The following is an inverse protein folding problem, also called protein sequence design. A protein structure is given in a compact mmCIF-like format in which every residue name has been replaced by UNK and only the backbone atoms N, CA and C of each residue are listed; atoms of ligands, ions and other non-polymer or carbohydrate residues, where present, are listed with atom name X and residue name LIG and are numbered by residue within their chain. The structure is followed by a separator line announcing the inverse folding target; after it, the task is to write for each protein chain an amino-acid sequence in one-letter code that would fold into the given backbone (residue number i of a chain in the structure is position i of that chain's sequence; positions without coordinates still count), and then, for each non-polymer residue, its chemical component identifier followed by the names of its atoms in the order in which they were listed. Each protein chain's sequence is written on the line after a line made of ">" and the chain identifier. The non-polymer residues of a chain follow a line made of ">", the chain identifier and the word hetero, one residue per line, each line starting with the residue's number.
data_IF_995982376443
#
_entry.id   IF_995982376443
#
_cell.length_a   1.000
_cell.length_b   1.000
_cell.length_c   1.000
_cell.angle_alpha   90.00
_cell.angle_beta   90.00
_cell.angle_gamma   90.00
#
_symmetry.space_group_name_H-M   'P 1'
#
loop_
_entity.id
_entity.type
_entity.pdbx_description
1 polymer ?
#
# COMPACT_ATOMS: atom_id res chain seq x y z
N UNK A 1 -12.39 5.33 17.14
CA UNK A 1 -12.99 5.81 16.13
C UNK A 1 -14.25 4.81 15.66
N UNK A 2 -15.53 4.90 15.50
CA UNK A 2 -16.28 3.92 15.35
C UNK A 2 -16.07 3.25 13.70
N UNK A 3 -16.42 1.84 13.47
CA UNK A 3 -16.00 1.31 12.56
C UNK A 3 -16.98 1.90 11.18
N UNK A 4 -17.71 2.82 11.04
CA UNK A 4 -18.78 3.56 10.08
C UNK A 4 -17.61 5.03 9.73
N UNK A 5 -16.94 5.57 10.77
CA UNK A 5 -15.99 6.40 10.19
C UNK A 5 -14.62 6.22 10.19
N UNK A 6 -14.09 4.70 9.90
CA UNK A 6 -12.85 4.40 9.66
C UNK A 6 -13.05 3.95 8.42
N UNK A 7 -14.18 2.78 7.65
CA UNK A 7 -14.63 2.70 6.96
C UNK A 7 -14.95 4.16 5.51
N UNK A 8 -15.43 5.03 5.86
CA UNK A 8 -15.80 6.34 4.99
C UNK A 8 -14.35 7.25 4.80
N UNK A 9 -13.71 7.66 5.85
CA UNK A 9 -11.94 7.44 5.56
C UNK A 9 -11.30 6.92 4.79
N UNK A 10 -11.36 5.19 5.25
CA UNK A 10 -10.84 4.57 3.59
C UNK A 10 -11.13 4.99 2.45
N UNK A 11 -12.52 4.65 2.37
CA UNK A 11 -13.23 5.08 0.85
C UNK A 11 -12.77 6.00 0.83
N UNK A 12 -12.77 7.52 1.17
CA UNK A 12 -12.17 8.74 0.76
C UNK A 12 -10.78 8.78 0.42
N UNK A 13 -10.29 8.32 1.10
CA UNK A 13 -8.45 7.96 0.67
C UNK A 13 -8.57 7.05 -0.38
N UNK A 14 -9.04 6.02 -0.76
CA UNK A 14 -8.96 5.24 -1.96
C UNK A 14 -9.45 5.82 -3.30
N UNK A 15 -10.64 7.05 -3.15
CA UNK A 15 -10.87 7.37 -4.34
C UNK A 15 -9.81 8.72 -4.43
N UNK A 16 -9.25 9.42 -3.51
CA UNK A 16 -8.44 10.43 -3.61
C UNK A 16 -7.58 9.72 -4.87
N UNK A 17 -6.99 10.96 -6.06
CA UNK A 17 -6.38 9.64 -7.29
C UNK A 17 -4.63 9.79 -7.12
N UNK A 18 -4.44 8.71 -6.86
CA UNK A 18 -3.11 7.99 -6.87
C UNK A 18 -2.44 7.26 -7.95
N UNK A 19 -1.17 6.85 -8.32
CA UNK A 19 -1.48 6.51 -10.09
C UNK A 19 -1.61 5.08 -10.02
N UNK A 20 -1.68 3.99 -8.82
CA UNK A 20 -1.98 2.97 -8.50
C UNK A 20 -3.57 3.04 -8.24
N UNK A 21 -4.61 3.80 -7.43
CA UNK A 21 -5.63 3.52 -7.23
C UNK A 21 -6.37 4.17 -8.41
N UNK A 22 -5.90 5.24 -9.53
CA UNK A 22 -6.74 4.93 -10.37
C UNK A 22 -6.47 4.60 -11.50
N UNK A 23 -5.54 3.57 -11.57
CA UNK A 23 -5.14 2.25 -12.64
C UNK A 23 -6.30 1.20 -12.27
N UNK A 24 -6.18 1.22 -10.94
CA UNK A 24 -6.90 -0.11 -10.16
C UNK A 24 -8.86 0.14 -10.43
N UNK A 25 -8.77 1.06 -10.73
CA UNK A 25 -10.36 1.49 -10.63
C UNK A 25 -10.76 1.49 -12.35
N UNK A 26 -10.12 2.48 -12.89
CA UNK A 26 -9.84 2.32 -14.10
C UNK A 26 -10.07 0.44 -14.86
N UNK A 27 -9.21 0.16 -14.27
CA UNK A 27 -9.08 -1.57 -14.77
C UNK A 27 -9.89 -1.95 -14.39
N UNK A 28 -10.76 -2.24 -13.06
CA UNK A 28 -12.19 -2.46 -12.70
C UNK A 28 -13.21 -1.67 -13.65
N UNK A 29 -13.99 -0.60 -13.68
CA UNK A 29 -14.46 -0.10 -14.54
C UNK A 29 -14.06 -0.77 -16.19
N UNK A 30 -13.13 -1.09 -16.67
CA UNK A 30 -13.14 -1.49 -18.14
C UNK A 30 -13.06 -2.48 -18.56
N UNK A 31 -12.42 -3.63 -17.45
CA UNK A 31 -12.31 -4.59 -18.15
C UNK A 31 -12.74 -5.61 -16.74
N UNK A 32 -13.59 -5.69 -15.86
CA UNK A 32 -14.73 -5.77 -14.55
C UNK A 32 -13.00 -6.64 -13.36
N UNK A 33 -14.00 -6.73 -12.14
CA UNK A 33 -13.36 -7.02 -10.85
C UNK A 33 -12.87 -8.27 -11.10
N UNK A 34 -13.47 -9.42 -12.03
CA UNK A 34 -12.41 -10.57 -11.83
C UNK A 34 -11.03 -10.47 -12.92
N UNK A 35 -10.89 -9.22 -13.87
CA UNK A 35 -10.53 -9.58 -14.53
C UNK A 35 -8.79 -8.88 -14.33
N UNK A 36 -9.68 -7.89 -13.36
CA UNK A 36 -8.11 -6.86 -12.62
C UNK A 36 -7.67 -7.38 -11.22
N UNK A 37 -8.53 -8.57 -11.21
CA UNK A 37 -7.83 -9.84 -9.76
C UNK A 37 -6.36 -9.74 -9.49
N UNK A 38 -5.25 -10.04 -11.00
CA UNK A 38 -4.10 -9.89 -11.11
C UNK A 38 -3.17 -8.66 -10.69
N UNK A 39 -4.32 -7.80 -11.41
CA UNK A 39 -3.23 -6.20 -11.09
C UNK A 39 -3.27 -6.09 -9.47
N UNK A 40 -4.25 -6.20 -8.63
CA UNK A 40 -4.42 -6.49 -7.19
C UNK A 40 -3.32 -7.07 -6.51
N UNK A 41 -3.46 -8.31 -7.33
CA UNK A 41 -2.45 -9.29 -6.70
C UNK A 41 -0.81 -8.63 -6.79
N UNK A 42 -0.55 -8.41 -8.35
CA UNK A 42 0.96 -7.56 -8.52
C UNK A 42 0.99 -6.69 -7.16
N UNK A 43 0.03 -5.85 -7.28
CA UNK A 43 0.17 -4.41 -6.21
C UNK A 43 0.43 -4.61 -4.62
N UNK A 44 -0.60 -5.71 -4.39
CA UNK A 44 0.42 -6.89 -2.91
C UNK A 44 1.58 -7.24 -2.71
N UNK A 45 2.01 -7.49 -3.78
CA UNK A 45 3.17 -8.43 -4.26
C UNK A 45 4.79 -7.63 -3.92
N UNK A 46 4.38 -6.44 -5.16
CA UNK A 46 5.25 -5.21 -4.99
C UNK A 46 5.20 -4.71 -3.74
N UNK A 47 4.15 -4.79 -2.42
CA UNK A 47 4.20 -3.83 -0.99
C UNK A 47 4.82 -4.65 -0.29
N UNK A 48 4.53 -6.49 -0.45
CA UNK A 48 5.23 -7.27 -0.08
C UNK A 48 6.69 -7.48 0.13
N UNK A 49 7.19 -7.42 -1.85
CA UNK A 49 8.18 -7.45 -1.78
C UNK A 49 8.97 -5.81 -0.75
N UNK A 50 8.66 -4.95 -1.02
CA UNK A 50 9.39 -3.73 -0.24
C UNK A 50 9.38 -3.98 1.25
N UNK A 51 8.11 -4.55 1.58
CA UNK A 51 7.75 -4.15 3.53
C UNK A 51 8.97 -5.48 3.80
N UNK A 52 8.79 -6.35 3.61
CA UNK A 52 9.87 -7.43 3.98
C UNK A 52 11.08 -7.49 3.92
N UNK A 53 11.73 -6.85 3.17
CA UNK A 53 13.21 -6.78 3.22
C UNK A 53 13.50 -5.40 4.34
N UNK A 54 12.37 -4.45 4.20
CA UNK A 54 12.97 -3.43 5.00
C UNK A 54 12.34 -3.72 7.15
N UNK A 55 11.38 -4.34 6.75
CA UNK A 55 10.97 -4.84 8.16
C UNK A 55 12.02 -6.12 9.11
N UNK A 56 12.33 -7.25 8.09
CA UNK A 56 12.97 -7.84 9.19
C UNK A 56 14.46 -8.07 8.51
N UNK A 57 14.99 -7.32 7.30
CA UNK A 57 16.86 -6.81 7.31
C UNK A 57 16.74 -5.45 7.99
N UNK A 58 16.16 -4.42 7.76
CA UNK A 58 17.01 -3.09 7.86
C UNK A 58 16.61 -2.65 9.03
N UNK A 59 14.91 -2.84 9.81
CA UNK A 59 14.96 -2.85 11.29
C UNK A 59 15.94 -3.33 11.77
N UNK A 60 15.95 -4.13 11.89
CA UNK A 60 16.88 -4.91 13.45
C UNK A 60 18.41 -4.39 13.46
N UNK A 61 18.38 -3.92 12.26
CA UNK A 61 19.47 -3.22 11.91
C UNK A 61 20.08 -2.13 12.13
N UNK A 62 19.01 -0.88 12.02
CA UNK A 62 18.76 0.09 12.44
C UNK A 62 18.09 0.44 13.54
N UNK A 63 17.53 -0.56 15.30
CA UNK A 63 17.46 -0.27 16.32
C UNK A 63 18.50 0.34 17.56
N UNK A 64 19.48 -0.17 17.11
CA UNK A 64 20.56 0.33 18.43
C UNK A 64 20.69 2.15 17.51
N UNK A 65 20.29 2.36 16.64
CA UNK A 65 20.74 3.02 15.88
C UNK A 65 19.53 4.45 15.13
N UNK A 66 18.95 4.85 16.30
CA UNK A 66 17.98 5.60 16.13
C UNK A 66 17.95 7.04 15.22
N UNK A 67 19.33 7.55 15.07
CA UNK A 67 19.75 8.56 14.71
C UNK A 67 19.70 8.55 12.93
N UNK A 68 20.77 7.15 13.06
CA UNK A 68 20.98 6.87 11.53
C UNK A 68 19.60 6.49 10.31
N UNK A 69 18.54 6.00 11.46
CA UNK A 69 17.16 5.68 10.84
C UNK A 69 16.67 6.55 10.68
N UNK A 70 16.43 8.27 11.04
CA UNK A 70 15.97 9.54 10.66
C UNK A 70 16.26 9.76 9.48
N UNK A 71 18.11 9.26 9.01
CA UNK A 71 18.42 10.07 7.97
C UNK A 71 18.36 9.27 6.73
N UNK A 72 17.28 8.34 6.79
CA UNK A 72 16.62 7.27 5.51
C UNK A 72 15.42 7.67 5.36
N UNK A 73 15.57 8.82 4.18
CA UNK A 73 14.12 9.52 3.53
C UNK A 73 13.94 8.92 2.40
#
# INVERSE_FOLDING_TARGET
>A
MSLSAFAFAVLLLLLTPGPTNTLLAISGATRGLKASLPLIGAECAGYLTAIIPLVFLAAPLLIDQPAAALGIK
#
